data_IF_996887394800
#
_entry.id   IF_996887394800
#
_cell.length_a   1.000
_cell.length_b   1.000
_cell.length_c   1.000
_cell.angle_alpha   90.00
_cell.angle_beta   90.00
_cell.angle_gamma   90.00
#
_symmetry.space_group_name_H-M   'P 1'
#
loop_
_entity.id
_entity.type
_entity.pdbx_description
1 polymer ?
#
# COMPACT_ATOMS: atom_id res chain seq x y z
N UNK A 1 -82.21 15.63 1.67
CA UNK A 1 -81.72 16.98 2.43
C UNK A 1 -79.85 16.49 2.26
N UNK A 2 -79.11 17.30 1.74
CA UNK A 2 -77.48 17.09 2.08
C UNK A 2 -76.22 15.94 2.25
N UNK A 3 -76.25 15.74 1.24
CA UNK A 3 -74.85 16.04 0.78
C UNK A 3 -73.70 15.47 1.70
N UNK A 4 -72.81 14.56 2.10
CA UNK A 4 -71.67 14.74 2.26
C UNK A 4 -70.51 14.01 1.30
N UNK A 5 -69.85 14.67 0.35
CA UNK A 5 -68.85 13.66 -0.05
C UNK A 5 -67.83 13.93 0.61
N UNK A 6 -66.75 12.81 0.96
CA UNK A 6 -65.54 13.01 1.57
C UNK A 6 -64.43 12.88 -0.15
N UNK A 7 -63.95 13.85 0.20
CA UNK A 7 -62.66 14.15 -0.70
C UNK A 7 -61.40 13.86 0.40
N UNK A 8 -61.23 12.66 -0.38
CA UNK A 8 -59.56 12.26 -0.14
C UNK A 8 -58.49 12.80 -1.10
N UNK A 9 -57.84 13.76 0.16
CA UNK A 9 -56.36 14.48 -0.78
C UNK A 9 -55.56 13.49 -0.55
N UNK A 10 -55.10 13.24 -1.24
CA UNK A 10 -53.95 12.61 -1.38
C UNK A 10 -52.24 13.33 -1.62
N UNK A 11 -52.35 13.44 -0.54
CA UNK A 11 -50.56 14.31 -0.35
C UNK A 11 -49.47 13.62 -0.93
N UNK A 12 -49.03 13.61 -2.22
CA UNK A 12 -48.02 13.29 -2.60
C UNK A 12 -46.87 14.05 -2.25
N UNK A 13 -46.22 13.81 -1.29
CA UNK A 13 -44.96 14.28 -0.73
C UNK A 13 -44.31 14.24 -1.20
N UNK A 14 -43.51 14.65 -2.70
CA UNK A 14 -42.33 14.46 -3.41
C UNK A 14 -41.43 14.95 -2.36
N UNK A 15 -40.21 13.77 -1.53
CA UNK A 15 -39.25 13.81 -1.49
C UNK A 15 -38.17 14.36 -2.56
N UNK A 16 -37.90 15.57 -2.54
CA UNK A 16 -36.66 15.85 -3.58
C UNK A 16 -35.35 15.69 -2.86
N UNK A 17 -35.13 14.78 -2.53
CA UNK A 17 -33.87 14.33 -2.16
C UNK A 17 -32.49 15.39 -3.77
N UNK A 18 -31.88 16.72 -2.83
CA UNK A 18 -31.18 17.79 -3.21
C UNK A 18 -30.35 16.68 -3.05
N UNK A 19 -29.22 15.95 -4.17
CA UNK A 19 -27.86 15.32 -4.47
C UNK A 19 -27.19 16.83 -4.21
N UNK A 20 -26.70 16.80 -2.82
CA UNK A 20 -25.29 18.01 -3.10
C UNK A 20 -24.08 16.60 -3.17
N UNK A 21 -24.02 16.86 -4.53
CA UNK A 21 -22.44 17.04 -5.14
C UNK A 21 -21.57 17.11 -4.09
N UNK A 22 -21.10 15.76 -3.21
CA UNK A 22 -19.94 16.33 -2.44
C UNK A 22 -18.52 16.44 -3.30
N UNK A 23 -18.84 17.83 -2.89
CA UNK A 23 -16.81 18.39 -2.69
C UNK A 23 -16.12 17.49 -3.27
N UNK A 24 -14.87 17.46 -3.99
CA UNK A 24 -14.15 16.20 -4.12
C UNK A 24 -13.25 16.61 -2.50
N UNK A 25 -12.85 15.65 -1.98
CA UNK A 25 -11.89 16.00 -0.75
C UNK A 25 -10.76 16.34 -1.63
N UNK A 26 -10.20 17.18 -0.99
CA UNK A 26 -9.07 17.75 -0.77
C UNK A 26 -7.59 16.86 -0.77
N UNK A 27 -7.13 16.05 -1.80
CA UNK A 27 -5.99 15.49 -0.95
C UNK A 27 -4.46 16.02 -0.34
N UNK A 28 -4.93 15.15 0.40
CA UNK A 28 -3.40 16.37 1.44
C UNK A 28 -1.83 15.90 0.95
N UNK A 29 -1.01 16.74 0.17
CA UNK A 29 0.04 16.60 -0.23
C UNK A 29 0.94 15.27 0.96
N UNK A 30 1.82 14.49 0.03
CA UNK A 30 2.85 13.57 0.18
C UNK A 30 3.74 14.20 1.69
N UNK A 31 4.07 15.21 1.38
CA UNK A 31 5.15 15.78 2.09
C UNK A 31 4.75 16.27 3.38
N UNK A 32 3.35 16.49 3.55
CA UNK A 32 2.48 16.80 4.79
C UNK A 32 2.09 15.73 5.58
N UNK A 33 1.62 14.60 4.90
CA UNK A 33 1.20 13.31 5.21
C UNK A 33 2.45 12.64 5.84
N UNK A 34 3.51 12.37 5.64
CA UNK A 34 4.71 12.33 5.92
C UNK A 34 5.55 12.66 7.07
N UNK A 35 5.38 14.15 7.04
CA UNK A 35 5.58 14.88 8.24
C UNK A 35 4.95 14.43 9.61
N UNK A 36 3.42 14.41 9.68
CA UNK A 36 2.32 13.57 10.87
C UNK A 36 3.34 12.24 10.78
N UNK A 37 3.38 11.21 10.26
CA UNK A 37 4.07 10.16 9.94
C UNK A 37 5.55 9.92 11.36
N UNK A 38 5.93 11.04 11.18
CA UNK A 38 6.99 10.97 11.70
C UNK A 38 7.39 11.89 13.11
N UNK A 39 5.98 12.43 13.10
CA UNK A 39 5.39 13.37 14.09
C UNK A 39 4.62 12.23 14.98
N UNK A 40 4.33 10.95 14.53
CA UNK A 40 3.39 9.51 15.07
C UNK A 40 2.03 10.23 14.96
N UNK A 41 1.68 11.01 14.72
CA UNK A 41 0.16 11.25 14.31
C UNK A 41 -0.50 9.89 14.08
N UNK A 42 -1.16 9.73 14.47
CA UNK A 42 -2.08 7.84 14.90
C UNK A 42 -2.90 8.70 13.56
N UNK A 43 -3.82 9.63 13.75
CA UNK A 43 -4.84 9.78 12.33
C UNK A 43 -4.80 9.68 10.93
N UNK A 44 -3.27 9.45 10.71
CA UNK A 44 -2.39 9.84 9.16
C UNK A 44 -3.10 8.07 8.78
N UNK A 45 -3.93 8.23 7.55
CA UNK A 45 -4.43 7.25 6.84
C UNK A 45 -3.30 6.52 5.74
N UNK A 46 -2.35 5.58 6.24
CA UNK A 46 -0.79 5.40 5.59
C UNK A 46 -1.42 4.55 3.68
N UNK A 47 -2.88 4.25 3.40
CA UNK A 47 -3.13 4.43 1.63
C UNK A 47 -3.18 5.54 1.68
N UNK A 48 -3.63 6.57 2.24
CA UNK A 48 -3.71 7.91 1.32
C UNK A 48 -2.10 8.59 1.03
N UNK A 49 -1.20 8.28 2.44
CA UNK A 49 0.31 8.47 2.28
C UNK A 49 0.68 7.72 1.04
N UNK A 50 0.70 6.38 0.67
CA UNK A 50 1.24 5.62 0.19
C UNK A 50 0.84 6.46 -1.10
N UNK A 51 -0.78 6.74 -1.78
CA UNK A 51 -1.11 7.17 -3.13
C UNK A 51 -0.54 8.53 -3.64
N UNK A 52 -0.46 9.55 -2.24
CA UNK A 52 0.23 10.33 -2.78
C UNK A 52 1.24 10.21 -2.79
N UNK A 53 2.54 9.54 -2.51
CA UNK A 53 3.50 9.41 -3.06
C UNK A 53 3.68 9.34 -4.53
N UNK A 54 2.70 8.49 -4.76
CA UNK A 54 2.86 7.49 -6.13
C UNK A 54 2.92 8.64 -7.02
N UNK A 55 2.21 10.25 -6.69
CA UNK A 55 1.59 11.28 -7.54
C UNK A 55 2.92 12.07 -7.38
N UNK A 56 4.15 11.91 -6.44
CA UNK A 56 5.36 12.93 -6.61
C UNK A 56 6.37 12.28 -7.96
N UNK A 57 7.26 13.35 -8.01
CA UNK A 57 8.54 13.59 -9.05
C UNK A 57 9.62 12.12 -8.35
N UNK A 58 9.40 12.08 -7.02
CA UNK A 58 10.16 10.84 -6.69
C UNK A 58 9.94 9.66 -6.79
N UNK A 59 8.48 9.38 -7.26
CA UNK A 59 7.99 8.18 -7.33
C UNK A 59 8.63 7.50 -8.04
N UNK A 60 9.42 6.21 -7.85
CA UNK A 60 9.92 5.42 -8.46
C UNK A 60 9.83 3.96 -8.05
N UNK A 61 8.55 3.20 -8.57
CA UNK A 61 7.64 1.76 -8.69
C UNK A 61 8.46 0.61 -9.03
N UNK A 62 10.17 1.26 -9.79
CA UNK A 62 10.87 -0.55 -9.86
C UNK A 62 12.22 0.10 -9.90
N UNK A 63 12.65 1.26 -9.26
CA UNK A 63 13.93 1.48 -9.22
C UNK A 63 14.82 1.79 -7.95
N UNK A 64 13.73 0.64 -6.87
CA UNK A 64 14.81 0.96 -5.32
C UNK A 64 16.04 0.37 -5.46
N UNK A 65 17.14 0.65 -4.78
CA UNK A 65 18.73 0.04 -4.36
C UNK A 65 18.24 -1.29 -3.61
N UNK A 66 18.22 -2.83 -4.49
CA UNK A 66 18.16 -3.49 -3.88
C UNK A 66 19.50 -4.48 -3.48
N UNK A 67 20.58 -3.71 -3.69
CA UNK A 67 22.04 -4.36 -3.12
C UNK A 67 21.71 -4.08 -1.82
N UNK A 68 21.37 -2.68 -1.43
CA UNK A 68 21.52 -1.92 0.20
C UNK A 68 20.36 -3.16 0.60
N UNK A 69 19.37 -3.34 -0.13
CA UNK A 69 18.16 -4.24 1.00
C UNK A 69 19.02 -5.50 0.89
N UNK A 70 19.56 -6.36 -0.23
CA UNK A 70 20.10 -7.22 0.30
C UNK A 70 21.83 -7.51 1.35
N UNK A 71 22.13 -6.15 1.23
CA UNK A 71 22.84 -6.29 2.40
C UNK A 71 22.36 -5.75 3.84
N UNK A 72 21.10 -5.10 3.89
CA UNK A 72 20.58 -5.07 5.06
C UNK A 72 19.83 -6.58 5.56
N UNK A 73 19.29 -7.52 4.53
CA UNK A 73 19.07 -8.44 5.30
C UNK A 73 20.38 -9.67 5.55
N UNK A 74 21.30 -9.57 4.51
CA UNK A 74 22.54 -10.20 4.81
C UNK A 74 23.07 -9.75 6.80
N UNK A 75 23.28 -9.05 6.56
CA UNK A 75 23.50 -8.04 8.37
C UNK A 75 22.70 -8.12 8.93
N UNK A 76 21.24 -8.68 8.74
CA UNK A 76 20.40 -9.32 10.07
C UNK A 76 20.76 -10.67 10.13
N UNK A 77 20.45 -11.39 9.09
CA UNK A 77 21.24 -13.23 9.43
C UNK A 77 22.64 -13.30 9.77
N UNK A 78 23.20 -12.30 9.83
CA UNK A 78 24.67 -12.38 10.55
C UNK A 78 25.05 -11.50 11.89
N UNK A 79 23.75 -11.19 12.38
CA UNK A 79 23.69 -10.41 13.29
C UNK A 79 24.50 -8.81 13.78
N UNK A 80 24.50 -8.53 12.70
CA UNK A 80 25.12 -7.43 12.87
C UNK A 80 24.12 -6.26 12.77
N UNK A 81 23.97 -6.00 13.28
CA UNK A 81 22.65 -5.17 13.80
C UNK A 81 22.56 -3.10 13.43
N UNK A 82 23.81 -3.17 14.24
CA UNK A 82 24.72 -1.68 13.05
C UNK A 82 24.54 -1.40 11.83
N UNK A 83 24.89 -2.37 11.02
CA UNK A 83 25.02 -2.35 9.69
C UNK A 83 23.49 -2.74 9.26
N UNK A 84 22.88 -3.40 9.63
CA UNK A 84 21.12 -3.70 9.04
C UNK A 84 20.90 -2.05 9.51
N UNK A 85 21.17 -1.22 10.17
CA UNK A 85 20.77 -0.49 10.61
C UNK A 85 21.18 0.86 9.66
N UNK A 86 22.57 0.89 9.37
CA UNK A 86 23.11 1.84 8.09
C UNK A 86 22.02 1.72 6.70
N UNK A 87 22.19 0.20 6.65
CA UNK A 87 21.58 0.14 5.38
C UNK A 87 20.39 0.12 5.11
N UNK A 88 19.43 -0.19 6.39
CA UNK A 88 17.71 0.39 6.52
C UNK A 88 17.69 2.35 6.77
N UNK A 89 18.51 2.51 6.87
CA UNK A 89 18.44 4.07 7.02
C UNK A 89 19.06 4.74 5.41
N UNK A 90 19.99 4.05 4.93
CA UNK A 90 20.03 4.57 3.31
C UNK A 90 18.93 4.66 2.60
N UNK A 91 17.95 4.06 3.17
CA UNK A 91 16.75 3.06 1.95
C UNK A 91 15.70 3.81 2.38
N UNK A 92 15.44 4.14 4.00
CA UNK A 92 14.42 5.19 4.16
C UNK A 92 14.57 6.37 3.57
N UNK A 93 16.05 7.11 3.61
CA UNK A 93 16.09 8.13 3.07
C UNK A 93 15.81 8.58 1.56
N UNK A 94 16.09 7.36 0.73
CA UNK A 94 15.87 7.77 -0.72
C UNK A 94 14.27 7.10 -0.51
N UNK A 95 13.09 6.38 -0.09
CA UNK A 95 11.63 5.99 0.21
C UNK A 95 11.62 5.83 1.30
N UNK A 96 11.30 7.23 2.30
CA UNK A 96 10.43 6.40 3.65
C UNK A 96 9.44 5.60 3.42
N UNK A 97 9.01 5.20 2.36
CA UNK A 97 7.82 4.01 2.71
C UNK A 97 8.01 2.69 2.06
N UNK A 98 9.19 2.42 1.92
CA UNK A 98 9.92 1.44 1.71
C UNK A 98 10.01 0.40 3.20
N UNK A 99 9.06 -0.82 2.34
CA UNK A 99 8.47 -1.68 3.71
C UNK A 99 9.43 -2.32 4.69
N UNK A 100 10.73 -3.39 3.86
CA UNK A 100 11.40 -3.57 4.10
C UNK A 100 12.51 -3.23 5.08
N UNK A 101 12.73 -1.93 4.75
CA UNK A 101 13.59 -0.76 5.36
C UNK A 101 12.84 -0.82 7.10
N UNK A 102 11.87 -0.43 6.95
CA UNK A 102 11.24 -0.09 8.20
C UNK A 102 11.18 -1.73 8.68
N UNK A 103 11.08 -2.69 8.15
CA UNK A 103 11.03 -4.13 9.01
C UNK A 103 12.36 -4.36 9.46
N UNK A 104 13.64 -4.14 8.86
CA UNK A 104 15.42 -4.26 9.40
C UNK A 104 15.48 -3.55 10.32
N UNK A 105 15.32 -2.27 10.26
CA UNK A 105 15.49 -1.26 11.71
C UNK A 105 14.27 -1.49 12.78
N UNK A 106 13.23 -2.02 12.62
CA UNK A 106 12.59 -2.92 13.83
C UNK A 106 13.25 -4.03 14.34
N UNK A 107 13.79 -4.53 13.60
CA UNK A 107 14.57 -5.95 14.10
C UNK A 107 16.23 -5.60 14.79
N UNK A 108 16.58 -4.90 14.06
CA UNK A 108 17.74 -4.24 14.40
C UNK A 108 17.79 -3.33 15.45
N UNK A 109 16.85 -2.24 15.61
CA UNK A 109 16.91 -1.97 17.61
C UNK A 109 16.28 -2.42 18.27
N UNK A 110 15.50 -3.80 17.92
CA UNK A 110 15.02 -4.72 19.29
C UNK A 110 16.19 -5.56 19.64
N UNK A 111 17.04 -6.16 19.01
CA UNK A 111 17.97 -6.57 19.29
C UNK A 111 19.35 -6.06 19.44
N UNK A 112 19.42 -4.53 19.10
CA UNK A 112 20.14 -3.55 20.18
C UNK A 112 19.51 -3.19 21.23
N UNK A 113 18.38 -3.77 21.71
CA UNK A 113 17.58 -3.23 22.97
C UNK A 113 17.36 -1.56 22.56
N UNK A 114 16.91 -1.16 21.58
CA UNK A 114 16.58 0.62 21.76
C UNK A 114 14.87 0.21 21.30
N UNK A 115 14.40 0.07 22.41
CA UNK A 115 12.58 -0.05 22.48
C UNK A 115 11.66 0.67 21.29
N UNK A 116 12.06 1.93 21.95
CA UNK A 116 11.08 3.14 21.08
C UNK A 116 11.40 3.80 19.47
N UNK A 117 12.67 3.12 19.30
CA UNK A 117 13.31 3.00 17.78
C UNK A 117 12.26 1.52 17.23
N UNK A 118 12.65 0.92 17.88
CA UNK A 118 11.77 -0.68 17.50
C UNK A 118 10.67 -0.52 17.40
N UNK A 119 10.06 -0.44 18.09
CA UNK A 119 8.30 0.11 18.21
C UNK A 119 7.68 1.20 17.11
N UNK A 120 8.59 2.23 17.10
CA UNK A 120 8.37 3.47 16.10
C UNK A 120 7.94 2.51 14.44
N UNK A 121 9.05 2.34 14.44
CA UNK A 121 9.56 1.08 12.71
C UNK A 121 8.56 0.59 12.83
N UNK A 122 8.34 -0.24 13.78
CA UNK A 122 7.45 -1.72 13.95
C UNK A 122 5.70 -1.23 13.34
N UNK A 123 5.31 0.02 14.06
CA UNK A 123 3.82 0.45 14.02
C UNK A 123 4.34 1.21 12.66
N UNK A 124 5.14 1.60 11.46
CA UNK A 124 4.66 2.15 10.39
C UNK A 124 4.97 1.20 9.24
N UNK A 125 5.99 -0.30 9.79
CA UNK A 125 5.42 -1.11 8.88
C UNK A 125 4.38 -2.20 8.80
N UNK A 126 4.17 -2.10 9.97
CA UNK A 126 2.71 -2.87 9.89
C UNK A 126 1.38 -1.75 9.08
N UNK A 127 1.79 -0.50 9.65
CA UNK A 127 0.68 -0.10 8.90
C UNK A 127 0.52 0.33 7.47
N UNK A 128 1.68 0.06 7.06
CA UNK A 128 2.33 0.21 5.75
C UNK A 128 1.52 -1.65 5.08
N UNK A 129 1.53 -2.08 5.40
CA UNK A 129 1.31 -3.83 5.42
C UNK A 129 -0.08 -3.61 5.13
N UNK A 130 -0.76 -3.50 6.57
CA UNK A 130 -2.32 -3.40 6.70
C UNK A 130 -3.34 -2.48 5.37
N UNK A 131 -2.63 -1.06 5.06
CA UNK A 131 -2.88 -0.40 4.28
C UNK A 131 -3.22 -1.26 2.84
N UNK A 132 -2.17 -2.02 2.16
CA UNK A 132 -2.15 -2.98 1.20
C UNK A 132 -3.16 -3.78 1.01
N UNK A 133 -3.28 -4.90 2.75
CA UNK A 133 -4.33 -5.48 2.81
C UNK A 133 -5.51 -4.57 2.99
N UNK A 134 -5.81 -3.72 3.36
CA UNK A 134 -7.04 -3.63 3.40
C UNK A 134 -7.85 -3.08 2.13
N UNK A 135 -6.91 -2.98 1.04
CA UNK A 135 -7.46 -2.88 -0.12
C UNK A 135 -8.34 -3.48 -0.66
N UNK A 136 -8.27 -5.08 -0.28
CA UNK A 136 -8.82 -6.23 -1.17
C UNK A 136 -8.11 -7.91 0.19
N UNK A 137 -8.33 -8.84 -0.70
CA UNK A 137 -8.04 -9.81 -0.06
C UNK A 137 -7.05 -10.88 -1.24
N UNK A 138 -6.53 -10.13 -2.24
CA UNK A 138 -6.22 -10.15 -3.82
C UNK A 138 -6.56 -12.00 -4.34
N UNK A 139 -7.85 -12.24 -3.59
CA UNK A 139 -8.10 -13.51 -4.70
C UNK A 139 -8.90 -13.66 -6.13
N UNK A 140 -9.42 -12.22 -6.05
CA UNK A 140 -10.21 -11.94 -7.43
C UNK A 140 -9.21 -10.96 -7.95
N UNK A 141 -9.24 -10.57 -9.06
CA UNK A 141 -9.28 -9.18 -10.01
C UNK A 141 -9.87 -7.96 -9.00
N UNK A 142 -11.54 -8.23 -9.09
CA UNK A 142 -12.40 -7.18 -8.17
C UNK A 142 -12.02 -6.64 -6.84
N UNK A 143 -11.07 -7.80 -6.04
CA UNK A 143 -10.53 -7.85 -4.58
C UNK A 143 -9.31 -7.74 -4.13
N UNK A 144 -8.53 -7.34 -5.71
CA UNK A 144 -6.87 -7.12 -5.45
C UNK A 144 -6.59 -6.18 -4.39
N UNK A 145 -5.24 -6.87 -4.05
CA UNK A 145 -4.56 -5.77 -3.83
C UNK A 145 -4.08 -4.63 -4.08
N UNK A 146 -4.09 -3.50 -3.81
CA UNK A 146 -3.59 -1.86 -4.55
C UNK A 146 -2.17 -1.71 -3.76
N UNK A 147 -1.33 -1.90 -4.93
CA UNK A 147 0.08 -1.64 -4.74
C UNK A 147 0.61 -0.22 -5.40
N UNK A 148 1.03 0.30 -4.88
CA UNK A 148 2.32 1.91 -5.49
C UNK A 148 3.75 1.09 -6.30
N UNK A 149 3.91 0.11 -5.90
CA UNK A 149 5.18 -0.71 -6.42
C UNK A 149 5.34 -2.18 -6.34
N UNK A 150 6.51 -2.90 -7.25
CA UNK A 150 6.75 -3.85 -6.88
C UNK A 150 7.11 -4.55 -5.96
N UNK A 151 8.24 -3.62 -4.96
CA UNK A 151 8.53 -4.17 -3.92
C UNK A 151 7.61 -3.98 -2.89
N UNK A 152 6.34 -3.56 -3.02
CA UNK A 152 5.46 -3.64 -1.89
C UNK A 152 4.30 -5.20 -2.13
N UNK A 153 4.41 -5.89 -2.90
CA UNK A 153 3.77 -7.42 -3.20
C UNK A 153 4.76 -7.85 -3.43
N UNK A 154 5.77 -8.55 -3.05
CA UNK A 154 7.07 -8.81 -2.51
C UNK A 154 6.67 -8.95 -1.12
N UNK A 155 6.59 -7.43 -0.53
CA UNK A 155 7.08 -7.17 0.97
C UNK A 155 5.65 -8.15 1.94
N UNK A 156 4.49 -7.67 0.79
CA UNK A 156 3.25 -8.28 1.32
C UNK A 156 3.31 -10.00 1.26
N UNK A 157 4.29 -10.68 0.34
CA UNK A 157 4.20 -12.12 0.29
C UNK A 157 5.25 -12.06 1.81
N UNK A 158 6.49 -12.24 1.49
CA UNK A 158 7.41 -12.17 3.05
C UNK A 158 6.46 -12.03 3.77
N UNK A 159 5.44 -11.00 4.46
CA UNK A 159 4.68 -11.05 5.63
C UNK A 159 3.79 -12.29 6.19
N UNK A 160 2.96 -12.89 4.96
CA UNK A 160 2.31 -13.68 4.53
C UNK A 160 3.31 -15.30 4.50
N UNK A 161 4.67 -14.74 4.52
CA UNK A 161 5.00 -16.27 4.74
C UNK A 161 4.91 -17.12 3.21
N UNK A 162 4.81 -16.74 2.25
CA UNK A 162 4.65 -17.62 1.51
C UNK A 162 5.98 -16.95 0.10
N UNK A 163 5.80 -17.92 -0.62
CA UNK A 163 7.07 -17.90 -2.33
C UNK A 163 6.08 -17.60 -2.90
N UNK A 164 6.58 -16.36 -4.11
CA UNK A 164 6.28 -16.53 -5.39
C UNK A 164 6.54 -17.36 -6.02
N UNK A 165 6.07 -18.10 -7.30
CA UNK A 165 6.44 -19.21 -8.54
C UNK A 165 6.48 -18.81 -9.67
N UNK A 166 4.78 -17.63 -9.74
CA UNK A 166 5.01 -17.86 -11.37
C UNK A 166 4.17 -16.15 -10.61
N UNK A 167 4.08 -15.24 -12.25
CA UNK A 167 4.03 -14.01 -12.19
C UNK A 167 3.26 -14.39 -13.64
N UNK A 168 2.24 -13.15 -13.94
CA UNK A 168 1.49 -12.96 -15.50
C UNK A 168 0.90 -11.91 -15.25
N UNK A 169 1.33 -11.01 -16.00
CA UNK A 169 0.60 -9.57 -16.50
C UNK A 169 -0.68 -9.76 -16.80
N UNK A 170 -1.80 -9.29 -16.60
CA UNK A 170 -3.28 -9.57 -17.07
C UNK A 170 -3.86 -8.11 -17.23
N UNK A 171 -4.62 -7.82 -18.40
CA UNK A 171 -5.66 -6.72 -18.43
C UNK A 171 -6.99 -7.05 -18.59
N UNK A 172 -7.97 -6.01 -17.89
CA UNK A 172 -8.95 -6.21 -17.51
C UNK A 172 -9.70 -4.65 -17.53
N UNK A 173 -10.56 -4.54 -18.47
CA UNK A 173 -11.69 -3.48 -18.03
C UNK A 173 -10.78 -2.50 -17.81
N UNK A 174 -9.58 -2.16 -18.36
CA UNK A 174 -8.28 -0.97 -18.51
C UNK A 174 -7.83 -0.95 -17.43
N UNK A 175 -7.70 -1.82 -16.29
CA UNK A 175 -7.22 -2.51 -15.63
C UNK A 175 -6.28 -2.92 -15.86
N UNK A 176 -5.03 -3.00 -15.07
CA UNK A 176 -3.41 -3.65 -15.31
C UNK A 176 -3.62 -4.46 -13.77
N UNK A 177 -2.84 -5.68 -13.79
CA UNK A 177 -3.04 -7.13 -12.46
C UNK A 177 -1.89 -7.47 -12.87
N UNK A 178 -0.90 -7.56 -12.18
CA UNK A 178 -0.10 -8.92 -11.80
C UNK A 178 -1.09 -10.03 -10.83
N UNK A 179 -0.83 -10.88 -11.50
CA UNK A 179 -1.16 -12.60 -11.63
C UNK A 179 -0.15 -12.94 -10.88
N UNK A 180 -0.33 -13.35 -9.36
CA UNK A 180 1.04 -14.23 -8.47
C UNK A 180 0.32 -15.80 -8.03
N UNK A 181 0.91 -16.47 -8.64
CA UNK A 181 1.17 -17.77 -7.77
C UNK A 181 2.10 -17.65 -6.83
N UNK A 182 1.71 -18.50 -6.10
CA UNK A 182 2.76 -18.55 -4.66
C UNK A 182 2.96 -19.74 -4.23
N UNK A 183 3.65 -20.26 -3.48
CA UNK A 183 3.32 -21.70 -2.37
C UNK A 183 3.79 -21.12 -1.21
N UNK A 184 3.06 -22.00 -0.04
CA UNK A 184 3.22 -21.84 1.33
C UNK A 184 4.15 -23.41 1.68
N UNK A 185 5.50 -22.66 1.78
CA UNK A 185 6.65 -23.33 2.36
C UNK A 185 6.65 -24.79 3.14
N UNK A 186 5.35 -24.69 4.36
CA UNK A 186 4.92 -25.82 5.01
C UNK A 186 4.05 -26.61 4.66
N UNK A 187 3.10 -26.47 3.72
CA UNK A 187 1.93 -27.03 3.20
C UNK A 187 2.59 -27.83 1.74
N UNK A 188 3.59 -26.67 1.20
CA UNK A 188 3.78 -26.72 -0.33
C UNK A 188 2.13 -26.93 -1.27
N UNK A 189 1.29 -26.05 -0.21
CA UNK A 189 0.25 -25.81 -1.55
C UNK A 189 0.34 -24.26 -1.97
N UNK A 190 -0.19 -24.47 -3.52
CA UNK A 190 -0.34 -23.22 -4.22
C UNK A 190 -1.81 -22.65 -4.03
N UNK A 191 -1.49 -21.09 -4.02
CA UNK A 191 -2.25 -19.82 -4.08
C UNK A 191 -1.98 -18.84 -5.07
N UNK A 192 -3.01 -18.40 -5.42
CA UNK A 192 -3.16 -17.31 -6.33
C UNK A 192 -3.34 -15.86 -5.64
N UNK A 193 -2.49 -14.95 -6.06
CA UNK A 193 -3.22 -13.65 -5.46
C UNK A 193 -3.00 -12.49 -6.88
N UNK A 194 -3.92 -11.39 -6.95
CA UNK A 194 -3.83 -10.76 -7.62
C UNK A 194 -3.91 -9.38 -7.44
N UNK A 195 -3.13 -8.36 -7.77
CA UNK A 195 -2.38 -6.90 -7.31
C UNK A 195 -2.81 -6.36 -9.02
N UNK A 196 -3.76 -5.29 -8.41
CA UNK A 196 -3.93 -3.75 -9.18
C UNK A 196 -2.61 -3.18 -8.86
N UNK A 197 -1.60 -2.81 -10.46
CA UNK A 197 -0.59 -2.21 -10.38
C UNK A 197 -0.60 -1.47 -11.17
N UNK A 198 -1.85 -0.33 -11.36
CA UNK A 198 -2.32 0.64 -12.61
C UNK A 198 -0.94 1.66 -11.92
N UNK A 199 -0.57 2.12 -10.73
CA UNK A 199 0.22 3.07 -10.53
C UNK A 199 1.35 2.42 -11.06
N UNK A 200 2.20 1.42 -11.20
CA UNK A 200 2.83 1.09 -11.53
C UNK A 200 3.37 1.11 -12.82
N UNK A 201 2.56 0.61 -13.64
CA UNK A 201 1.85 0.29 -14.94
C UNK A 201 1.88 1.89 -15.73
N UNK A 202 1.49 2.71 -15.05
CA UNK A 202 1.00 3.51 -15.57
C UNK A 202 2.65 4.93 -15.45
N UNK A 203 3.15 4.53 -14.19
CA UNK A 203 4.32 4.92 -14.05
C UNK A 203 5.42 4.55 -15.70
N UNK A 204 5.34 3.53 -15.91
CA UNK A 204 6.40 2.88 -16.76
C UNK A 204 5.93 3.64 -18.23
N UNK A 205 4.73 3.26 -18.38
CA UNK A 205 4.00 3.95 -19.99
C UNK A 205 4.34 5.19 -19.82
N UNK A 206 4.70 6.06 -18.97
CA UNK A 206 4.90 7.81 -19.19
C UNK A 206 6.07 7.76 -19.31
N UNK A 207 7.06 7.37 -18.36
CA UNK A 207 8.48 7.19 -18.98
C UNK A 207 9.22 6.52 -20.19
N UNK A 208 8.42 5.79 -20.82
CA UNK A 208 8.64 5.27 -22.24
C UNK A 208 8.73 6.71 -23.11
N UNK A 209 7.19 7.09 -22.96
CA UNK A 209 6.98 8.61 -23.81
C UNK A 209 7.81 9.55 -24.13
N UNK A 210 8.65 9.50 -23.00
CA UNK A 210 9.10 10.80 -22.30
C UNK A 210 10.58 10.40 -22.95
N UNK A 211 11.14 9.55 -23.68
CA UNK A 211 12.03 8.85 -24.26
C UNK A 211 12.23 8.84 -25.36
N UNK A 212 11.15 9.09 -26.27
CA UNK A 212 10.63 9.59 -27.84
C UNK A 212 10.98 11.23 -27.97
#
# INVERSE_FOLDING_TARGET
MFRKIVFIVCSLLLVQAAGQAQKPVEKVPYDVLLERVKKQDAAVNFQELRLAYSETKQYNPYGGDRETRKAMFAALNSERYDQALISSDKLLAANYLEINAHFGAYVANRELRHADKADYHKNIFQKLLKSISDSGDGKTMASAFVVISTDEEYALFNFMGVRPTAQALIEEKSHHYDKMTVTDPKSEQNAIYYFNIDKPFDWLNNSLKTKE
#
